data_IF_835345444475
#
_entry.id   IF_835345444475
#
_cell.length_a   1.000
_cell.length_b   1.000
_cell.length_c   1.000
_cell.angle_alpha   90.00
_cell.angle_beta   90.00
_cell.angle_gamma   90.00
#
_symmetry.space_group_name_H-M   'P 1'
#
loop_
_entity.id
_entity.type
_entity.pdbx_description
1 polymer ?
#
# COMPACT_ATOMS: atom_id res chain seq x y z
N UNK A 1 -50.48 6.09 0.07
CA UNK A 1 -49.41 7.39 -0.59
C UNK A 1 -47.74 6.63 -0.13
N UNK A 2 -47.13 5.96 -0.61
CA UNK A 2 -46.04 5.29 -1.41
C UNK A 2 -44.99 6.51 -1.59
N UNK A 3 -44.14 6.30 -0.45
CA UNK A 3 -42.62 7.34 -0.37
C UNK A 3 -41.80 6.91 -1.28
N UNK A 4 -41.37 7.29 -2.14
CA UNK A 4 -40.45 7.01 -3.36
C UNK A 4 -38.94 7.20 -1.59
N UNK A 5 -37.67 6.35 -1.60
CA UNK A 5 -37.17 6.26 -1.19
C UNK A 5 -36.30 6.59 -1.88
N UNK A 6 -35.69 7.84 -1.87
CA UNK A 6 -34.22 8.04 -3.06
C UNK A 6 -33.30 7.36 -2.63
N UNK A 7 -32.12 7.29 -3.22
CA UNK A 7 -30.76 7.21 -2.74
C UNK A 7 -29.82 8.55 -2.45
N UNK A 8 -29.59 8.32 -1.29
CA UNK A 8 -28.97 9.75 -0.77
C UNK A 8 -27.34 8.98 -1.14
N UNK A 9 -26.82 10.09 -2.33
CA UNK A 9 -25.79 10.16 -2.21
C UNK A 9 -24.57 11.61 -1.46
N UNK A 10 -23.54 10.98 -0.34
CA UNK A 10 -22.82 12.09 0.15
C UNK A 10 -21.31 12.62 -0.92
N UNK A 11 -21.46 13.40 -1.58
CA UNK A 11 -20.52 14.28 -1.90
C UNK A 11 -19.17 14.56 -0.61
N UNK A 12 -18.26 13.54 -0.79
CA UNK A 12 -16.80 14.55 0.23
C UNK A 12 -16.75 15.86 -0.07
N UNK A 13 -16.48 16.80 0.34
CA UNK A 13 -16.45 18.36 -0.52
C UNK A 13 -14.86 18.57 0.22
N UNK A 14 -14.41 18.05 1.33
CA UNK A 14 -13.00 18.43 1.88
C UNK A 14 -13.10 17.10 2.98
N UNK A 15 -11.36 16.35 3.50
CA UNK A 15 -11.37 15.48 4.39
C UNK A 15 -9.80 16.04 4.68
N UNK A 16 -9.91 16.69 5.88
CA UNK A 16 -9.21 16.80 6.89
C UNK A 16 -8.21 15.66 7.34
N UNK A 17 -7.15 15.45 6.99
CA UNK A 17 -6.12 14.06 7.89
C UNK A 17 -5.03 15.28 8.66
N UNK A 18 -5.19 14.67 9.89
CA UNK A 18 -4.34 15.28 10.74
C UNK A 18 -2.97 14.80 10.93
N UNK A 19 -1.70 15.03 10.73
CA UNK A 19 -0.49 14.71 10.32
C UNK A 19 -0.03 14.65 11.33
N UNK A 20 0.34 13.36 12.29
CA UNK A 20 1.58 13.73 13.27
C UNK A 20 3.38 14.20 12.66
N UNK A 21 3.64 15.63 13.54
CA UNK A 21 4.82 16.22 13.03
C UNK A 21 5.82 15.67 12.45
N UNK A 22 6.03 14.53 12.83
CA UNK A 22 7.08 13.63 12.19
C UNK A 22 6.89 13.00 10.61
N UNK A 23 5.60 13.05 10.16
CA UNK A 23 5.28 12.17 9.39
C UNK A 23 5.42 13.72 8.21
N UNK A 24 6.09 13.51 7.15
CA UNK A 24 6.50 14.95 5.96
C UNK A 24 6.21 14.23 4.56
N UNK A 25 6.02 12.94 4.44
CA UNK A 25 5.24 12.68 2.82
C UNK A 25 3.64 12.62 3.24
N UNK A 26 3.12 13.45 2.76
CA UNK A 26 2.07 13.24 2.69
C UNK A 26 0.81 11.91 1.99
N UNK A 27 -0.07 11.48 2.38
CA UNK A 27 -1.43 10.79 1.50
C UNK A 27 -1.32 10.89 0.03
N UNK A 28 -1.73 11.75 -0.18
CA UNK A 28 -1.69 12.10 -1.52
C UNK A 28 0.20 12.13 -2.43
N UNK A 29 1.38 12.11 -1.83
CA UNK A 29 2.23 11.84 -2.25
C UNK A 29 2.18 10.44 -2.58
N UNK A 30 1.89 9.88 -1.44
CA UNK A 30 2.01 8.29 -1.26
C UNK A 30 1.06 7.72 -2.33
N UNK A 31 -0.14 7.99 -2.47
CA UNK A 31 -1.25 7.78 -3.28
C UNK A 31 -0.99 8.17 -5.51
N UNK A 32 0.46 9.24 -4.96
CA UNK A 32 0.53 9.75 -6.59
C UNK A 32 1.54 8.60 -7.36
N UNK A 33 2.22 8.24 -6.06
CA UNK A 33 3.51 7.22 -5.99
C UNK A 33 2.89 5.75 -6.67
N UNK A 34 1.78 5.39 -5.49
CA UNK A 34 1.19 3.94 -6.13
C UNK A 34 0.20 4.11 -7.40
N UNK A 35 -0.20 4.96 -7.91
CA UNK A 35 -0.76 5.44 -9.41
C UNK A 35 0.49 5.60 -10.31
N UNK A 36 1.20 6.21 -10.17
CA UNK A 36 2.55 6.10 -10.84
C UNK A 36 3.20 4.54 -11.41
N UNK A 37 3.27 4.14 -9.79
CA UNK A 37 4.37 2.59 -10.25
C UNK A 37 3.11 1.43 -10.85
N UNK A 38 1.79 1.58 -10.36
CA UNK A 38 0.95 0.84 -11.21
C UNK A 38 0.95 1.23 -12.70
N UNK A 39 0.84 2.26 -13.38
CA UNK A 39 0.54 2.73 -14.51
C UNK A 39 2.33 2.53 -15.68
N UNK A 40 3.19 2.59 -14.64
CA UNK A 40 4.41 2.17 -15.39
C UNK A 40 4.65 0.36 -15.02
N UNK A 41 4.17 -0.20 -14.20
CA UNK A 41 4.46 -1.71 -13.96
C UNK A 41 2.98 -2.53 -14.24
N UNK A 42 2.02 -2.70 -14.27
CA UNK A 42 0.85 -2.91 -14.44
C UNK A 42 0.81 -4.00 -15.59
N UNK A 43 1.10 -3.74 -16.53
CA UNK A 43 1.29 -4.53 -17.81
C UNK A 43 2.70 -5.51 -17.64
N UNK A 44 3.85 -5.61 -16.78
CA UNK A 44 4.76 -6.45 -17.24
C UNK A 44 4.62 -7.46 -15.76
N UNK A 45 3.76 -7.19 -14.93
CA UNK A 45 3.84 -7.92 -13.96
C UNK A 45 2.76 -9.62 -13.82
N UNK A 46 3.41 -10.56 -14.42
CA UNK A 46 3.47 -11.60 -14.78
C UNK A 46 2.52 -12.64 -14.07
N UNK A 47 3.10 -12.33 -12.25
CA UNK A 47 2.43 -12.73 -11.55
C UNK A 47 1.45 -12.43 -10.68
N UNK A 48 0.61 -11.48 -11.47
CA UNK A 48 -0.77 -11.09 -11.00
C UNK A 48 -1.19 -11.25 -12.09
N UNK A 49 -2.49 -12.32 -12.10
CA UNK A 49 -3.60 -12.39 -13.10
C UNK A 49 -4.75 -11.06 -13.21
N UNK A 50 -3.89 -9.96 -12.95
CA UNK A 50 -4.28 -8.48 -13.46
C UNK A 50 -4.94 -8.48 -15.04
N UNK A 51 -4.96 -9.51 -16.27
CA UNK A 51 -5.49 -9.32 -16.98
C UNK A 51 -6.66 -9.10 -17.60
N UNK A 52 -7.41 -9.17 -15.97
CA UNK A 52 -8.74 -9.01 -15.95
C UNK A 52 -9.44 -8.16 -15.49
N UNK A 53 -8.59 -6.97 -14.23
CA UNK A 53 -8.79 -6.16 -13.93
C UNK A 53 -7.65 -5.23 -13.40
N UNK A 54 -7.90 -3.98 -13.26
CA UNK A 54 -6.70 -3.46 -12.03
C UNK A 54 -6.91 -3.83 -11.09
N UNK A 55 -5.80 -3.97 -10.38
CA UNK A 55 -5.90 -4.12 -8.72
C UNK A 55 -6.15 -3.18 -7.95
N UNK A 56 -7.00 -3.75 -6.86
CA UNK A 56 -7.48 -2.91 -5.99
C UNK A 56 -6.44 -2.34 -4.64
N UNK A 57 -6.28 -1.03 -4.45
CA UNK A 57 -5.05 -0.92 -3.47
C UNK A 57 -5.73 -0.05 -2.46
N UNK A 58 -5.28 -0.60 -0.41
CA UNK A 58 -5.15 0.19 0.54
C UNK A 58 -4.06 0.46 0.57
N UNK A 59 -3.98 2.56 0.61
CA UNK A 59 -3.03 2.75 0.83
C UNK A 59 -3.14 3.48 2.62
N UNK A 60 -2.43 3.31 3.63
CA UNK A 60 -2.33 3.65 4.82
C UNK A 60 -1.10 3.83 5.63
N UNK A 61 -1.10 4.66 6.61
CA UNK A 61 -0.13 4.94 7.34
C UNK A 61 0.10 3.75 8.27
N UNK A 62 1.58 3.46 8.81
CA UNK A 62 1.71 1.88 9.89
C UNK A 62 3.24 2.18 10.06
N UNK A 63 3.64 1.30 11.34
CA UNK A 63 5.01 1.63 11.61
C UNK A 63 5.93 0.55 11.41
N UNK A 64 7.32 1.03 11.30
CA UNK A 64 8.13 -0.33 10.76
C UNK A 64 7.87 -1.54 11.53
N UNK A 65 7.63 -1.58 12.85
CA UNK A 65 7.35 -2.42 13.83
C UNK A 65 6.12 -3.52 13.68
N UNK A 66 5.12 -2.59 13.24
CA UNK A 66 3.50 -3.34 13.03
C UNK A 66 3.72 -4.22 11.74
N UNK A 67 4.38 -3.43 10.43
CA UNK A 67 4.87 -3.95 9.38
C UNK A 67 5.56 -5.51 9.39
N UNK A 68 6.90 -5.36 10.15
CA UNK A 68 7.31 -6.37 10.62
C UNK A 68 6.57 -7.43 11.67
N UNK A 69 5.73 -6.90 12.30
CA UNK A 69 5.07 -8.04 12.69
C UNK A 69 4.02 -9.14 12.02
N UNK A 70 3.70 -8.50 11.04
CA UNK A 70 3.06 -8.61 10.24
C UNK A 70 3.22 -9.48 8.56
N UNK A 71 4.66 -9.49 8.59
CA UNK A 71 5.92 -10.36 7.88
C UNK A 71 6.02 -11.42 8.28
N UNK A 72 6.15 -11.56 9.94
CA UNK A 72 6.39 -12.65 10.58
C UNK A 72 5.13 -13.45 11.03
N UNK A 73 3.70 -12.81 10.60
CA UNK A 73 2.60 -13.48 10.88
C UNK A 73 2.06 -14.07 9.68
N UNK A 74 2.12 -14.00 8.23
CA UNK A 74 2.16 -13.64 7.38
C UNK A 74 2.95 -15.22 6.80
N UNK A 75 1.76 -15.88 6.11
CA UNK A 75 2.35 -17.66 5.80
C UNK A 75 3.10 -17.67 4.41
N UNK A 76 2.41 -17.02 3.51
CA UNK A 76 2.53 -16.98 1.89
C UNK A 76 3.45 -15.93 1.36
N UNK A 77 4.80 -16.07 2.24
CA UNK A 77 6.09 -15.25 1.48
C UNK A 77 7.24 -16.08 1.61
N UNK A 78 7.99 -15.64 0.66
CA UNK A 78 9.39 -16.30 0.43
C UNK A 78 10.28 -16.27 1.75
N UNK A 79 11.03 -17.17 2.10
CA UNK A 79 11.84 -17.17 3.67
C UNK A 79 12.70 -16.22 3.25
N UNK A 80 13.62 -15.90 2.31
CA UNK A 80 14.94 -15.11 1.93
C UNK A 80 14.49 -13.64 2.02
N UNK A 81 13.24 -13.86 0.86
CA UNK A 81 12.63 -12.04 1.02
C UNK A 81 12.38 -11.67 2.51
N UNK A 82 11.51 -12.61 3.42
CA UNK A 82 11.46 -12.67 4.57
C UNK A 82 12.16 -12.12 5.47
N UNK A 83 13.37 -12.61 6.00
CA UNK A 83 14.74 -12.50 6.27
C UNK A 83 14.95 -11.07 5.79
N UNK A 84 15.28 -10.80 4.44
CA UNK A 84 15.35 -9.49 4.35
C UNK A 84 14.81 -8.37 4.66
N UNK A 85 13.63 -8.38 4.58
CA UNK A 85 12.56 -7.21 5.28
C UNK A 85 12.53 -7.23 6.59
N UNK A 86 12.73 -8.12 7.55
CA UNK A 86 12.79 -8.33 9.40
C UNK A 86 14.34 -7.70 9.78
N UNK A 87 15.32 -7.70 8.64
CA UNK A 87 16.49 -7.42 8.94
C UNK A 87 16.78 -5.91 8.54
N UNK A 88 15.96 -5.18 7.81
CA UNK A 88 16.33 -3.51 7.15
C UNK A 88 15.78 -3.27 8.26
N UNK A 89 16.55 -2.15 8.27
CA UNK A 89 16.14 -0.67 9.00
C UNK A 89 15.11 -0.17 8.34
N UNK A 90 14.16 0.00 9.29
CA UNK A 90 12.92 0.86 8.61
C UNK A 90 12.54 1.74 9.49
N UNK A 91 11.87 3.14 8.87
CA UNK A 91 11.45 4.27 9.51
C UNK A 91 10.71 3.88 10.59
N UNK A 92 10.68 5.12 11.83
CA UNK A 92 9.19 4.83 12.73
C UNK A 92 8.24 4.25 11.43
N UNK A 93 7.97 5.70 11.14
CA UNK A 93 6.12 5.91 10.54
C UNK A 93 6.54 5.21 8.71
N UNK A 94 6.12 4.75 7.93
CA UNK A 94 5.95 4.05 6.37
C UNK A 94 4.69 4.20 6.22
N UNK A 95 4.10 4.46 5.17
CA UNK A 95 3.65 4.27 3.93
C UNK A 95 3.24 2.30 3.49
N UNK A 96 2.30 2.17 3.48
CA UNK A 96 1.57 1.18 3.21
C UNK A 96 0.88 0.39 1.88
N UNK A 97 0.99 0.45 0.68
CA UNK A 97 0.13 0.20 0.11
C UNK A 97 -0.18 -1.25 -0.66
N UNK A 98 -1.11 -1.47 -0.28
CA UNK A 98 -1.47 -3.48 -0.75
C UNK A 98 -2.15 -3.35 -1.79
N UNK A 99 -2.14 -4.32 -2.57
CA UNK A 99 -2.42 -4.81 -3.67
C UNK A 99 -3.48 -5.64 -3.79
N UNK A 100 -4.45 -5.70 -3.89
CA UNK A 100 -5.81 -6.81 -3.65
C UNK A 100 -5.74 -7.22 -5.21
N UNK A 101 -6.05 -8.73 -5.59
CA UNK A 101 -6.69 -9.23 -6.27
C UNK A 101 -7.98 -10.35 -5.40
N UNK A 102 -9.28 -9.64 -5.66
CA UNK A 102 -10.58 -9.45 -4.33
C UNK A 102 -10.18 -9.55 -3.36
N UNK A 103 -9.78 -10.30 -2.27
CA UNK A 103 -9.72 -10.52 -0.85
C UNK A 103 -8.20 -10.76 -0.72
N UNK A 104 -7.49 -11.45 -1.43
CA UNK A 104 -6.24 -11.57 -1.76
C UNK A 104 -5.21 -10.83 -1.43
N UNK A 105 -4.04 -10.70 -0.93
CA UNK A 105 -3.10 -9.44 -0.57
C UNK A 105 -1.99 -10.21 -1.63
N UNK A 106 -1.49 -9.24 -2.40
CA UNK A 106 -0.70 -9.97 -3.98
C UNK A 106 0.70 -9.40 -3.70
N UNK A 107 0.64 -7.91 -3.81
CA UNK A 107 1.77 -7.31 -3.01
C UNK A 107 1.81 -5.93 -2.94
N UNK A 108 2.67 -5.32 -2.33
CA UNK A 108 2.84 -4.53 -1.43
C UNK A 108 3.92 -3.34 -1.66
N UNK A 109 3.72 -2.45 -1.69
CA UNK A 109 4.49 -1.45 -1.62
C UNK A 109 5.16 -0.44 -0.21
N UNK A 110 6.33 -0.44 -0.03
CA UNK A 110 6.58 0.45 1.10
C UNK A 110 7.20 1.37 0.72
N UNK A 111 6.89 2.66 1.30
CA UNK A 111 7.63 4.02 1.24
C UNK A 111 7.67 4.57 2.62
N UNK A 112 8.78 5.38 2.98
CA UNK A 112 9.28 6.52 3.69
C UNK A 112 8.14 7.23 4.45
N UNK A 113 7.33 7.65 5.41
CA UNK A 113 6.73 8.73 5.83
C UNK A 113 7.30 9.61 6.68
N UNK A 114 8.53 9.79 6.39
CA UNK A 114 9.31 10.38 7.15
C UNK A 114 10.77 11.39 6.34
N UNK A 115 10.72 10.99 5.11
CA UNK A 115 11.84 11.45 4.16
C UNK A 115 11.17 13.14 4.00
N UNK A 116 12.22 13.47 2.51
CA UNK A 116 11.45 14.55 2.12
C UNK A 116 11.24 14.22 0.84
N UNK A 117 9.88 14.86 0.24
CA UNK A 117 9.11 14.63 -0.64
C UNK A 117 10.16 14.71 -2.10
N UNK A 118 11.69 15.11 -1.91
CA UNK A 118 12.52 15.38 -3.21
C UNK A 118 13.05 14.11 -3.42
N UNK A 119 13.32 13.16 -2.50
CA UNK A 119 14.26 12.17 -2.50
C UNK A 119 13.19 11.28 -3.03
N UNK A 120 13.83 9.79 -3.10
CA UNK A 120 13.22 8.47 -3.81
C UNK A 120 12.70 8.10 -2.47
N UNK A 121 11.96 8.39 -2.18
CA UNK A 121 11.23 7.61 -0.43
C UNK A 121 10.43 6.06 -0.46
N UNK A 122 10.41 5.51 -1.65
CA UNK A 122 10.60 4.29 -2.54
C UNK A 122 11.51 3.15 -1.42
N UNK A 123 10.73 2.49 -0.63
CA UNK A 123 12.04 1.72 0.47
C UNK A 123 11.96 -0.14 -0.48
N UNK A 124 11.11 0.12 -1.03
CA UNK A 124 10.46 -1.38 -1.93
C UNK A 124 9.53 -1.83 -1.96
N UNK A 125 8.69 -3.43 -2.76
CA UNK A 125 8.26 -4.04 -2.37
C UNK A 125 8.13 -5.51 -2.03
N UNK A 126 7.15 -6.19 -1.79
CA UNK A 126 6.57 -7.26 -1.09
C UNK A 126 6.07 -8.13 -1.77
N UNK A 127 6.31 -9.16 -2.45
CA UNK A 127 5.26 -10.44 -3.05
C UNK A 127 4.61 -11.14 -2.35
N UNK A 128 3.22 -10.86 -2.39
CA UNK A 128 2.37 -12.22 -1.33
C UNK A 128 2.16 -13.53 -2.38
N UNK A 129 2.14 -15.22 -1.62
CA UNK A 129 1.63 -16.29 -2.15
C UNK A 129 2.68 -16.79 -3.70
N UNK A 130 3.89 -15.79 -3.97
CA UNK A 130 4.38 -16.58 -5.05
C UNK A 130 5.85 -17.30 -4.27
N UNK A 131 5.23 -18.79 -3.94
CA UNK A 131 6.42 -19.55 -3.64
C UNK A 131 6.71 -19.88 -5.03
N UNK A 132 8.08 -20.04 -5.35
CA UNK A 132 8.99 -20.38 -6.43
C UNK A 132 9.28 -21.79 -5.92
#
# INVERSE_FOLDING_TARGET
MRGACGDVYFACEALVIPLYHKIRITFEAALKAVIVWEDQYFQNIACLDWTKSRPEWDVYLSTGSDFKSDLRARPAMDEAERRTWLGRCLPRFIWRAIAYSGTTPRFELVFDATDIEQADFQIGGVFYGLIK
#
